data_IF_169243211110
#
_entry.id   IF_169243211110
#
_cell.length_a   1.000
_cell.length_b   1.000
_cell.length_c   1.000
_cell.angle_alpha   90.00
_cell.angle_beta   90.00
_cell.angle_gamma   90.00
#
_symmetry.space_group_name_H-M   'P 1'
#
loop_
_entity.id
_entity.type
_entity.pdbx_description
1 polymer ?
#
# COMPACT_ATOMS: atom_id res chain seq x y z
N UNK A 1 -25.89 8.07 8.99
CA UNK A 1 -25.65 7.38 7.86
C UNK A 1 -25.38 5.79 7.57
N UNK A 2 -26.31 5.22 6.45
CA UNK A 2 -26.20 3.48 6.78
C UNK A 2 -25.10 2.92 5.89
N UNK A 3 -24.02 2.18 7.31
CA UNK A 3 -22.79 1.63 7.10
C UNK A 3 -22.89 0.53 6.96
N UNK A 4 -24.60 -0.22 6.06
CA UNK A 4 -24.36 -1.86 5.58
C UNK A 4 -23.97 -1.70 4.34
N UNK A 5 -23.69 -0.26 3.29
CA UNK A 5 -23.47 0.03 2.05
C UNK A 5 -25.15 -0.18 1.37
N UNK A 6 -25.24 0.25 0.04
CA UNK A 6 -25.72 0.29 -0.79
C UNK A 6 -26.06 -0.62 -2.44
N UNK A 7 -26.56 -1.96 -2.06
CA UNK A 7 -26.70 -3.04 -3.08
C UNK A 7 -27.25 -2.35 -4.42
N UNK A 8 -26.53 -2.76 -5.79
CA UNK A 8 -26.58 -2.60 -6.91
C UNK A 8 -27.00 -3.95 -7.60
N UNK A 9 -28.02 -3.71 -8.17
CA UNK A 9 -28.79 -5.26 -8.57
C UNK A 9 -28.47 -5.35 -10.07
N UNK A 10 -27.73 -4.33 -10.96
CA UNK A 10 -27.04 -4.14 -12.07
C UNK A 10 -26.50 -5.23 -12.04
N UNK A 11 -25.04 -5.18 -10.93
CA UNK A 11 -24.08 -5.57 -11.50
C UNK A 11 -23.74 -7.01 -10.31
N UNK A 12 -24.78 -7.09 -9.19
CA UNK A 12 -24.91 -7.76 -8.33
C UNK A 12 -23.80 -7.67 -7.09
N UNK A 13 -23.41 -6.12 -6.58
CA UNK A 13 -22.38 -6.08 -6.20
C UNK A 13 -22.74 -5.37 -5.25
N UNK A 14 -21.99 -4.61 -3.40
CA UNK A 14 -22.63 -4.27 -2.74
C UNK A 14 -21.71 -2.88 -2.83
N UNK A 15 -22.51 -1.49 -3.32
CA UNK A 15 -21.22 -0.48 -2.72
C UNK A 15 -21.06 0.02 -1.53
N UNK A 16 -19.55 0.58 -1.44
CA UNK A 16 -19.61 0.90 0.34
C UNK A 16 -18.19 2.34 -0.23
N UNK A 17 -18.49 3.54 0.63
CA UNK A 17 -18.05 4.99 0.75
C UNK A 17 -16.44 3.85 0.13
N UNK A 18 -15.97 4.81 -0.93
CA UNK A 18 -14.54 4.69 -1.09
C UNK A 18 -13.21 4.84 -0.07
N UNK A 19 -13.88 5.69 0.60
CA UNK A 19 -12.96 5.87 1.97
C UNK A 19 -12.65 4.78 2.81
N UNK A 20 -13.24 3.86 3.10
CA UNK A 20 -13.49 2.77 3.22
C UNK A 20 -12.51 1.17 2.65
N UNK A 21 -12.49 1.84 1.94
CA UNK A 21 -11.95 1.23 1.08
C UNK A 21 -9.90 0.89 0.74
N UNK A 22 -9.39 0.31 0.90
CA UNK A 22 -7.69 0.20 0.85
C UNK A 22 -7.52 0.72 -0.72
N UNK A 23 -7.09 1.27 -1.17
CA UNK A 23 -6.34 2.58 -2.55
C UNK A 23 -5.01 1.68 -2.71
N UNK A 24 -4.09 1.19 -1.66
CA UNK A 24 -2.79 1.03 -1.93
C UNK A 24 -2.25 -0.76 -1.67
N UNK A 25 -1.93 -1.68 -2.42
CA UNK A 25 -1.59 -2.77 -1.98
C UNK A 25 0.00 -2.86 -2.73
N UNK A 26 1.00 -3.41 -2.01
CA UNK A 26 2.08 -3.96 -2.18
C UNK A 26 2.42 -5.50 -1.89
N UNK A 27 2.92 -6.21 -3.05
CA UNK A 27 3.53 -7.61 -1.95
C UNK A 27 4.61 -7.69 -1.94
N UNK A 28 5.14 -8.40 -0.80
CA UNK A 28 6.57 -8.58 -0.60
C UNK A 28 6.50 -10.06 -0.67
N UNK A 29 7.92 -10.80 -0.76
CA UNK A 29 8.05 -12.07 -0.92
C UNK A 29 9.14 -12.36 0.09
N UNK A 30 8.91 -12.79 0.86
CA UNK A 30 9.48 -13.09 2.21
C UNK A 30 10.19 -14.74 2.07
N UNK A 31 11.58 -14.24 2.28
CA UNK A 31 12.35 -15.60 2.36
C UNK A 31 11.93 -16.71 3.39
N UNK A 32 12.29 -17.84 2.95
CA UNK A 32 12.20 -18.74 4.19
C UNK A 32 13.15 -18.82 5.12
N UNK A 33 13.22 -17.74 6.14
CA UNK A 33 14.58 -17.66 6.80
C UNK A 33 14.08 -18.87 8.44
N UNK A 34 15.03 -19.36 8.70
CA UNK A 34 14.88 -20.04 10.07
C UNK A 34 14.94 -19.49 10.91
N UNK A 35 15.61 -17.86 10.83
CA UNK A 35 15.22 -17.33 11.91
C UNK A 35 14.39 -16.40 12.33
N UNK A 36 14.10 -16.12 13.58
CA UNK A 36 12.69 -15.64 14.17
C UNK A 36 12.59 -14.43 14.19
N UNK A 37 12.06 -13.71 13.33
CA UNK A 37 12.20 -12.37 12.81
C UNK A 37 10.68 -11.36 13.35
N UNK A 38 10.11 -12.64 14.04
CA UNK A 38 8.38 -12.91 14.78
C UNK A 38 8.02 -11.60 15.46
N UNK A 39 6.87 -10.75 15.18
CA UNK A 39 6.49 -9.84 16.30
C UNK A 39 6.08 -10.21 17.18
N UNK A 40 5.79 -9.77 18.57
CA UNK A 40 5.01 -10.07 19.96
C UNK A 40 3.22 -11.03 19.47
N UNK A 41 2.57 -10.31 18.44
CA UNK A 41 1.48 -10.77 17.73
C UNK A 41 1.38 -12.41 17.09
N UNK A 42 2.19 -11.98 16.28
CA UNK A 42 2.08 -13.52 15.35
C UNK A 42 4.05 -14.28 14.99
N UNK A 43 3.78 -14.88 16.15
CA UNK A 43 5.18 -16.23 16.60
C UNK A 43 5.29 -16.52 15.11
N UNK A 44 6.99 -16.83 14.53
CA UNK A 44 7.58 -17.37 13.51
C UNK A 44 6.68 -18.67 13.05
N UNK A 45 6.36 -19.39 11.73
CA UNK A 45 5.61 -20.55 11.40
C UNK A 45 6.49 -21.20 11.06
N UNK A 46 6.42 -22.30 11.85
CA UNK A 46 7.00 -23.89 11.55
C UNK A 46 7.63 -23.81 10.17
N UNK A 47 8.88 -23.91 10.00
CA UNK A 47 9.50 -24.25 8.30
C UNK A 47 9.08 -25.02 7.37
N UNK A 48 8.43 -26.08 7.81
CA UNK A 48 7.90 -27.19 7.81
C UNK A 48 6.33 -26.49 6.81
N UNK A 49 5.90 -25.45 6.96
CA UNK A 49 4.68 -24.98 6.85
C UNK A 49 4.73 -24.46 5.50
N UNK A 50 5.58 -22.99 5.32
CA UNK A 50 5.77 -22.63 3.89
C UNK A 50 6.51 -23.57 3.04
N UNK A 51 7.36 -24.32 3.60
CA UNK A 51 7.76 -25.15 2.44
C UNK A 51 6.71 -26.04 1.34
N UNK A 52 5.44 -26.67 2.33
CA UNK A 52 4.78 -27.21 1.37
C UNK A 52 3.63 -26.59 1.09
N UNK A 53 3.22 -25.23 1.90
CA UNK A 53 2.04 -24.92 1.57
C UNK A 53 2.23 -23.36 1.62
N UNK A 54 1.19 -22.78 0.14
CA UNK A 54 1.74 -20.94 -0.15
C UNK A 54 1.44 -20.27 0.90
N UNK A 55 1.64 -19.85 2.11
CA UNK A 55 1.26 -18.47 2.91
C UNK A 55 1.23 -17.19 2.16
N UNK A 56 0.13 -16.62 2.81
CA UNK A 56 -0.16 -15.17 2.38
C UNK A 56 -0.66 -14.46 3.12
N UNK A 57 0.21 -13.60 4.00
CA UNK A 57 -0.45 -12.90 5.21
C UNK A 57 -0.87 -11.37 4.50
N UNK A 58 -1.67 -10.90 4.92
CA UNK A 58 -1.92 -9.19 4.59
C UNK A 58 -1.94 -8.09 6.04
N UNK A 59 -1.62 -7.73 5.41
CA UNK A 59 -0.99 -6.40 6.70
C UNK A 59 -1.50 -4.83 6.52
N UNK A 60 -2.23 -4.53 6.89
CA UNK A 60 -2.95 -3.32 6.97
C UNK A 60 -2.32 -2.14 7.64
N UNK A 61 -1.44 -0.86 6.97
CA UNK A 61 -0.84 0.34 7.80
C UNK A 61 -2.00 1.06 7.09
N UNK A 62 -2.35 1.88 7.98
CA UNK A 62 -2.71 3.17 8.20
C UNK A 62 -1.65 4.31 7.77
N UNK A 63 -1.86 5.47 6.37
CA UNK A 63 -0.94 6.97 6.65
C UNK A 63 -0.52 7.62 8.35
N UNK A 64 0.86 7.75 8.09
CA UNK A 64 0.72 8.56 9.82
C UNK A 64 -0.44 10.11 9.74
N UNK A 65 0.49 10.54 10.95
CA UNK A 65 -0.93 11.25 11.48
C UNK A 65 -0.21 12.73 10.18
N UNK A 66 -1.17 13.36 9.78
CA UNK A 66 -1.22 14.71 8.92
C UNK A 66 -1.61 14.11 7.61
N UNK A 67 -1.00 13.16 6.97
CA UNK A 67 -1.30 12.42 5.78
C UNK A 67 -2.86 12.65 5.27
N UNK A 68 -2.86 13.46 4.01
CA UNK A 68 -4.86 13.69 3.61
C UNK A 68 -4.94 12.28 2.81
N UNK A 69 -6.58 12.22 3.05
CA UNK A 69 -6.96 10.78 2.23
C UNK A 69 -6.52 11.31 0.87
N UNK A 70 -6.43 12.30 0.59
CA UNK A 70 -6.33 12.75 -0.72
C UNK A 70 -5.15 12.75 -1.12
N UNK A 71 -4.21 12.92 -0.42
CA UNK A 71 -2.99 12.20 -0.78
C UNK A 71 -2.48 11.00 -1.26
N UNK A 72 -3.63 9.92 -0.86
CA UNK A 72 -3.51 8.71 -0.63
C UNK A 72 -4.14 8.37 -2.35
N UNK A 73 -5.07 8.78 -2.76
CA UNK A 73 -5.93 8.62 -4.07
C UNK A 73 -5.51 9.11 -5.30
N UNK A 74 -5.01 8.01 -5.85
CA UNK A 74 -4.24 7.64 -7.25
C UNK A 74 -5.20 7.81 -8.56
N UNK A 75 -6.63 8.61 -8.10
CA UNK A 75 -7.48 8.66 -9.02
C UNK A 75 -7.11 9.81 -10.00
N UNK A 76 -7.28 9.83 -10.94
CA UNK A 76 -6.66 10.89 -12.92
C UNK A 76 -8.44 11.72 -12.12
N UNK A 77 -7.91 13.00 -11.29
CA UNK A 77 -8.96 13.67 -10.43
C UNK A 77 -8.61 15.44 -11.53
N UNK A 78 -9.98 15.73 -12.17
CA UNK A 78 -9.96 16.67 -13.09
C UNK A 78 -9.15 18.07 -12.53
N UNK A 79 -8.19 18.77 -13.44
CA UNK A 79 -7.64 19.69 -13.38
C UNK A 79 -8.26 20.61 -12.34
N UNK A 80 -9.24 21.02 -12.11
CA UNK A 80 -9.52 21.67 -11.23
C UNK A 80 -9.39 21.68 -9.73
N UNK A 81 -9.23 20.12 -9.40
CA UNK A 81 -8.78 19.14 -8.19
C UNK A 81 -7.37 19.29 -7.96
N UNK A 82 -6.53 19.35 -9.13
CA UNK A 82 -4.90 18.78 -8.91
C UNK A 82 -4.78 19.66 -7.62
N UNK A 83 -4.95 20.98 -7.30
CA UNK A 83 -4.73 21.66 -6.30
C UNK A 83 -4.59 20.86 -5.04
N UNK A 84 -5.53 20.41 -4.47
CA UNK A 84 -5.97 19.12 -3.38
C UNK A 84 -5.67 17.93 -3.54
N UNK A 85 -4.63 17.37 -4.25
CA UNK A 85 -4.00 16.10 -4.59
C UNK A 85 -2.59 16.35 -3.15
N UNK A 86 -3.33 16.78 -2.18
CA UNK A 86 -2.30 16.47 -1.02
C UNK A 86 -1.18 17.78 -0.69
N UNK A 87 0.06 18.09 0.10
CA UNK A 87 0.81 19.15 0.11
C UNK A 87 1.45 19.75 -1.05
N UNK A 88 2.18 18.67 -1.66
CA UNK A 88 2.69 18.65 -2.94
C UNK A 88 2.17 19.96 -3.97
N UNK A 89 0.83 19.99 -4.08
CA UNK A 89 -0.04 20.45 -4.94
C UNK A 89 0.29 22.06 -4.71
N UNK A 90 0.88 22.41 -3.50
CA UNK A 90 0.84 23.81 -2.97
C UNK A 90 1.99 24.66 -3.82
N UNK A 91 2.00 25.71 -4.85
CA UNK A 91 2.74 26.31 -5.92
C UNK A 91 4.19 26.90 -4.94
N UNK A 92 5.12 27.25 -5.29
CA UNK A 92 5.96 27.59 -4.21
C UNK A 92 5.81 29.26 -3.67
N UNK A 93 5.56 29.82 -4.94
CA UNK A 93 4.93 31.77 -4.76
C UNK A 93 3.76 31.39 -3.33
N UNK A 94 3.03 30.54 -3.05
CA UNK A 94 2.08 30.40 -2.12
C UNK A 94 3.03 29.81 -0.85
N UNK A 95 3.76 29.30 -0.99
CA UNK A 95 4.56 28.53 0.56
C UNK A 95 5.99 29.70 0.45
N UNK A 96 6.11 30.46 -0.11
CA UNK A 96 7.02 31.59 0.24
C UNK A 96 6.20 32.66 1.11
N UNK A 97 4.91 32.96 1.03
CA UNK A 97 4.06 34.16 1.78
C UNK A 97 4.39 33.32 3.30
N UNK A 98 4.86 32.02 3.79
CA UNK A 98 4.15 31.63 5.08
C UNK A 98 5.86 32.04 5.64
N UNK A 99 4.90 32.43 6.92
CA UNK A 99 6.33 32.71 8.03
C UNK A 99 7.24 31.56 8.24
N UNK A 100 8.11 31.97 8.65
CA UNK A 100 9.31 30.66 9.01
C UNK A 100 9.05 29.70 9.58
N UNK A 101 8.77 29.73 10.63
CA UNK A 101 8.34 28.60 11.61
C UNK A 101 6.97 27.78 10.73
N UNK A 102 6.18 28.41 9.87
CA UNK A 102 5.00 27.58 9.06
C UNK A 102 5.67 26.85 7.89
N UNK A 103 6.54 27.34 7.29
CA UNK A 103 7.34 27.09 6.13
C UNK A 103 8.53 25.64 6.89
N UNK A 104 9.40 25.98 7.28
CA UNK A 104 9.61 25.00 8.15
C UNK A 104 8.77 23.33 8.59
N UNK A 105 7.38 23.49 9.14
CA UNK A 105 6.70 22.32 9.70
C UNK A 105 5.65 22.52 7.98
N UNK A 106 5.74 22.96 7.45
CA UNK A 106 5.13 22.43 5.89
C UNK A 106 5.76 21.73 5.32
N UNK A 107 7.31 22.01 5.28
CA UNK A 107 8.33 20.84 4.72
C UNK A 107 8.33 19.69 5.62
N UNK A 108 8.14 19.92 6.08
CA UNK A 108 8.92 18.33 6.95
C UNK A 108 7.49 17.82 7.04
N UNK A 109 6.03 18.37 6.69
CA UNK A 109 5.28 17.33 6.48
C UNK A 109 4.83 17.13 4.70
N UNK A 110 5.53 17.58 4.46
CA UNK A 110 5.56 17.19 2.73
C UNK A 110 6.30 15.81 2.58
N UNK A 111 7.55 16.15 3.33
CA UNK A 111 8.60 15.21 3.10
C UNK A 111 8.13 14.04 3.73
N UNK A 112 7.23 13.93 4.86
CA UNK A 112 6.59 12.64 5.32
C UNK A 112 5.89 12.22 4.05
N UNK A 113 4.53 12.94 3.85
CA UNK A 113 3.94 12.62 2.52
C UNK A 113 4.52 11.99 1.74
N UNK A 114 5.70 12.29 0.52
CA UNK A 114 6.18 11.87 0.18
C UNK A 114 7.10 10.67 -0.07
N UNK A 115 7.53 10.48 1.41
CA UNK A 115 7.93 9.30 2.28
C UNK A 115 6.54 8.19 2.24
N UNK A 116 5.79 8.63 2.67
CA UNK A 116 4.51 7.42 2.40
C UNK A 116 4.23 7.04 1.54
N UNK A 117 4.16 7.76 0.11
CA UNK A 117 3.96 7.62 -1.11
C UNK A 117 5.01 6.63 -2.02
N UNK A 118 6.22 6.98 -1.03
CA UNK A 118 6.96 6.61 -1.88
C UNK A 118 7.40 4.70 -1.60
N UNK A 119 6.81 4.61 -0.54
CA UNK A 119 7.01 2.82 0.23
C UNK A 119 6.10 2.27 -0.86
N UNK A 120 5.21 2.57 -1.80
CA UNK A 120 3.86 1.83 -2.26
C UNK A 120 4.26 1.51 -3.63
N UNK A 121 5.39 2.51 -4.06
CA UNK A 121 6.05 1.83 -5.78
C UNK A 121 4.89 1.97 -6.70
N UNK A 122 5.28 1.87 -7.64
CA UNK A 122 4.22 1.52 -9.26
C UNK A 122 3.88 -0.13 -9.56
N UNK A 123 3.14 0.30 -10.20
CA UNK A 123 1.90 -1.35 -10.10
C UNK A 123 3.08 -2.39 -11.05
N UNK A 124 4.16 -1.78 -11.81
CA UNK A 124 4.34 -2.83 -12.01
C UNK A 124 5.39 -3.32 -11.33
N UNK A 125 6.48 -2.58 -10.72
CA UNK A 125 7.63 -3.12 -9.23
C UNK A 125 7.03 -3.71 -8.23
N UNK A 126 5.75 -2.94 -7.29
CA UNK A 126 5.00 -3.45 -6.15
C UNK A 126 4.14 -4.25 -6.31
N UNK A 127 3.05 -4.29 -7.21
CA UNK A 127 1.82 -5.16 -7.45
C UNK A 127 2.43 -6.69 -7.74
N UNK A 128 3.50 -7.02 -8.09
CA UNK A 128 4.09 -8.81 -7.86
C UNK A 128 3.11 -9.08 -9.49
N UNK A 129 3.15 -8.64 -10.38
CA UNK A 129 2.37 -9.25 -11.59
C UNK A 129 3.58 -10.05 -12.57
N UNK A 130 4.02 -10.95 -12.09
CA UNK A 130 5.13 -11.53 -12.20
C UNK A 130 4.95 -13.10 -11.93
N UNK A 131 5.17 -14.31 -13.25
CA UNK A 131 5.02 -15.61 -12.65
C UNK A 131 6.03 -15.65 -11.67
N UNK A 132 5.43 -17.00 -10.99
CA UNK A 132 5.74 -17.10 -8.99
C UNK A 132 7.07 -17.63 -9.73
N UNK A 133 8.25 -17.62 -8.71
CA UNK A 133 9.64 -17.70 -8.66
C UNK A 133 8.98 -19.06 -7.85
N UNK A 134 9.47 -20.01 -8.65
CA UNK A 134 9.35 -21.55 -8.08
C UNK A 134 10.73 -21.82 -8.24
N UNK A 135 11.24 -22.47 -6.59
CA UNK A 135 12.47 -22.80 -6.41
C UNK A 135 12.52 -24.71 -7.00
N UNK A 136 12.91 -24.60 -7.87
CA UNK A 136 12.41 -26.32 -8.42
C UNK A 136 14.12 -27.01 -7.63
N UNK A 137 15.02 -26.38 -6.99
CA UNK A 137 15.67 -27.09 -6.39
C UNK A 137 15.28 -28.27 -5.36
N UNK A 138 13.91 -28.25 -5.22
CA UNK A 138 13.62 -28.78 -4.12
C UNK A 138 12.58 -30.26 -4.55
N UNK A 139 12.09 -30.12 -5.47
CA UNK A 139 11.18 -30.77 -5.89
C UNK A 139 11.57 -32.02 -7.39
N UNK A 140 11.41 -33.26 -7.01
CA UNK A 140 12.38 -34.37 -8.24
C UNK A 140 11.44 -34.35 -9.14
N UNK A 141 11.61 -33.60 -10.15
CA UNK A 141 10.54 -33.70 -11.49
C UNK A 141 11.41 -34.65 -11.71
N UNK A 142 10.96 -36.38 -11.91
CA UNK A 142 11.48 -37.36 -12.41
C UNK A 142 10.82 -37.36 -13.91
N UNK A 143 11.73 -36.53 -14.80
CA UNK A 143 11.38 -36.40 -16.26
C UNK A 143 11.37 -37.98 -16.79
N UNK A 144 10.58 -38.34 -16.78
CA UNK A 144 9.81 -39.23 -17.43
C UNK A 144 10.03 -39.74 -19.03
N UNK A 145 10.89 -40.08 -19.53
CA UNK A 145 12.00 -39.66 -20.70
C UNK A 145 10.73 -40.68 -22.45
#
# INVERSE_FOLDING_TARGET
MNRAGVYDIHTNMMQYPATMQPTHVRVEQVKDSTTSTGGPLFPPLDPKIPRNFKVVDTYMETPPAGVAPSAMEQREVPNFLAEFQGLGAVSDEIKDLLPPECRAAFDSALEKENEWKAKWGTESESSHRREPIIDAAIVPYSKNS
#
